data_IF_130465422391
#
_entry.id   IF_130465422391
#
_cell.length_a   1.000
_cell.length_b   1.000
_cell.length_c   1.000
_cell.angle_alpha   90.00
_cell.angle_beta   90.00
_cell.angle_gamma   90.00
#
_symmetry.space_group_name_H-M   'P 1'
#
loop_
_entity.id
_entity.type
_entity.pdbx_description
1 polymer ?
#
# COMPACT_ATOMS: atom_id res chain seq x y z
N UNK A 1 24.60 0.27 -2.60
CA UNK A 1 23.71 0.37 -1.87
C UNK A 1 23.83 -1.00 -1.00
N UNK A 2 23.80 -0.94 0.65
CA UNK A 2 23.78 -1.86 1.42
C UNK A 2 22.65 -2.41 1.84
N UNK A 3 21.95 -3.40 1.37
CA UNK A 3 20.86 -4.07 2.04
C UNK A 3 21.09 -4.74 3.03
N UNK A 4 20.36 -3.64 4.37
CA UNK A 4 20.56 -4.57 5.90
C UNK A 4 19.21 -4.83 6.36
N UNK A 5 19.01 -6.32 6.38
CA UNK A 5 18.02 -6.89 6.71
C UNK A 5 17.20 -6.77 7.90
N UNK A 6 16.51 -5.60 8.08
CA UNK A 6 15.84 -4.98 9.46
C UNK A 6 15.23 -6.68 10.14
N UNK A 7 15.80 -7.04 11.30
CA UNK A 7 14.99 -8.76 11.83
C UNK A 7 14.33 -7.91 13.48
N UNK A 8 12.85 -7.96 12.96
CA UNK A 8 12.46 -7.51 14.28
C UNK A 8 11.45 -8.97 14.71
N UNK A 9 11.75 -9.03 16.03
CA UNK A 9 11.67 -10.29 17.29
C UNK A 9 10.04 -9.67 17.68
N UNK A 10 8.81 -10.40 17.47
CA UNK A 10 7.51 -9.67 17.80
C UNK A 10 7.07 -11.21 17.78
N UNK A 11 5.80 -11.60 18.85
CA UNK A 11 5.22 -12.26 19.01
C UNK A 11 3.79 -12.24 17.63
N UNK A 12 3.81 -13.59 16.56
CA UNK A 12 3.60 -13.79 15.50
C UNK A 12 1.54 -12.90 15.84
N UNK A 13 0.92 -13.80 16.60
CA UNK A 13 -0.25 -13.26 17.06
C UNK A 13 -0.73 -11.73 17.27
N UNK A 14 0.56 -11.00 17.48
CA UNK A 14 0.47 -9.60 18.07
C UNK A 14 0.83 -8.30 16.69
N UNK A 15 1.12 -9.39 15.78
CA UNK A 15 1.86 -8.53 14.31
C UNK A 15 0.72 -8.25 13.62
N UNK A 16 0.48 -6.69 13.50
CA UNK A 16 -0.81 -5.95 12.69
C UNK A 16 0.11 -5.28 11.49
N UNK A 17 0.56 -6.43 10.13
CA UNK A 17 1.24 -5.65 9.37
C UNK A 17 0.48 -4.84 8.23
N UNK A 18 -0.48 -5.02 8.80
CA UNK A 18 -1.23 -4.05 7.74
C UNK A 18 -1.26 -2.87 7.84
N UNK A 19 -1.67 -3.12 9.40
CA UNK A 19 -1.56 -1.58 9.94
C UNK A 19 -0.10 -1.03 9.89
N UNK A 20 0.72 -1.54 10.33
CA UNK A 20 2.24 -0.84 10.23
C UNK A 20 2.67 -0.38 8.91
N UNK A 21 2.54 -1.42 7.43
CA UNK A 21 2.87 -0.92 6.89
C UNK A 21 2.18 0.15 6.24
N UNK A 22 0.77 0.89 6.46
CA UNK A 22 0.09 2.26 6.68
C UNK A 22 0.55 3.26 6.75
N UNK A 23 1.16 2.65 8.50
CA UNK A 23 1.91 3.77 9.15
C UNK A 23 3.09 4.42 8.69
N UNK A 24 3.89 3.37 7.92
CA UNK A 24 5.19 3.34 7.17
C UNK A 24 5.13 3.96 6.25
N UNK A 25 4.14 3.83 5.45
CA UNK A 25 3.66 4.48 4.22
C UNK A 25 3.08 6.31 4.50
N UNK A 26 2.63 6.60 5.23
CA UNK A 26 2.02 7.22 5.60
C UNK A 26 3.14 8.31 6.16
N UNK A 27 4.44 7.80 6.79
CA UNK A 27 5.12 8.68 7.03
C UNK A 27 6.05 9.11 6.29
N UNK A 28 6.19 8.70 5.11
CA UNK A 28 6.61 9.32 3.63
C UNK A 28 6.18 10.52 2.90
N UNK A 29 6.84 10.77 2.05
CA UNK A 29 6.57 12.00 1.75
C UNK A 29 5.47 11.94 0.17
N UNK A 30 4.67 12.74 0.14
CA UNK A 30 3.77 12.43 -1.00
C UNK A 30 4.03 12.03 -2.33
N UNK A 31 4.83 12.72 -2.65
CA UNK A 31 5.54 12.03 -3.88
C UNK A 31 6.57 10.73 -3.68
N UNK A 32 6.91 10.34 -2.89
CA UNK A 32 7.47 8.81 -2.58
C UNK A 32 6.09 8.10 -2.56
N UNK A 33 5.45 8.34 -1.84
CA UNK A 33 3.68 7.73 -1.44
C UNK A 33 3.27 7.25 -3.33
N UNK A 34 2.88 8.49 -4.18
CA UNK A 34 2.66 8.53 -5.70
C UNK A 34 3.15 7.75 -6.73
N UNK A 35 4.82 7.86 -5.97
CA UNK A 35 5.08 6.72 -6.86
C UNK A 35 5.42 5.41 -6.58
N UNK A 36 5.25 4.70 -5.53
CA UNK A 36 4.88 3.41 -5.26
C UNK A 36 3.40 3.57 -5.54
N UNK A 37 2.32 3.99 -5.19
CA UNK A 37 1.10 3.58 -5.45
C UNK A 37 1.04 3.31 -7.50
N UNK A 38 1.88 4.40 -7.90
CA UNK A 38 2.09 4.15 -9.23
C UNK A 38 2.56 2.80 -9.64
N UNK A 39 3.93 2.51 -8.95
CA UNK A 39 4.62 0.87 -8.89
C UNK A 39 3.33 -0.10 -9.02
N UNK A 40 2.73 -0.16 -7.47
CA UNK A 40 1.68 -0.84 -7.08
C UNK A 40 0.33 -1.53 -8.21
N UNK A 41 0.37 -0.11 -8.90
CA UNK A 41 -0.93 -0.49 -10.14
C UNK A 41 -0.56 -1.30 -11.43
N UNK A 42 1.02 -0.62 -11.45
CA UNK A 42 1.95 -1.83 -12.91
C UNK A 42 2.06 -2.84 -12.52
N UNK A 43 2.01 -3.68 -11.34
CA UNK A 43 2.08 -4.46 -10.75
C UNK A 43 0.96 -5.50 -11.13
N UNK A 44 -0.36 -5.12 -10.30
CA UNK A 44 -1.29 -6.03 -9.90
C UNK A 44 -2.38 -5.30 -10.81
N UNK A 45 -2.61 -4.72 -11.90
CA UNK A 45 -3.57 -4.54 -12.52
C UNK A 45 -2.99 -4.46 -14.39
N UNK A 46 -3.47 -5.12 -14.97
CA UNK A 46 -3.65 -5.77 -16.16
C UNK A 46 -3.69 -4.52 -17.17
N UNK A 47 -3.26 -4.29 -18.57
CA UNK A 47 -3.61 -3.71 -19.29
C UNK A 47 -5.62 -3.42 -19.51
N UNK A 48 -5.97 -1.95 -19.63
CA UNK A 48 -7.48 -2.06 -19.78
C UNK A 48 -7.83 -1.99 -18.13
N UNK A 49 -7.54 -2.57 -17.06
CA UNK A 49 -7.95 -2.40 -15.94
C UNK A 49 -7.57 -1.21 -15.05
N UNK A 50 -8.83 -0.66 -14.27
CA UNK A 50 -8.16 0.47 -13.56
C UNK A 50 -8.55 0.17 -11.77
N UNK A 51 -7.86 0.95 -11.27
CA UNK A 51 -8.27 0.89 -9.88
C UNK A 51 -9.35 1.38 -9.41
N UNK A 52 -10.14 0.24 -8.61
CA UNK A 52 -10.93 0.77 -7.87
C UNK A 52 -10.70 2.11 -6.77
N UNK A 53 -11.99 2.98 -7.39
CA UNK A 53 -11.87 3.90 -6.32
C UNK A 53 -13.54 4.19 -5.53
N UNK A 54 -14.16 3.50 -5.22
CA UNK A 54 -15.29 3.20 -4.69
C UNK A 54 -15.37 3.66 -3.50
N UNK A 55 -13.64 3.58 -2.59
CA UNK A 55 -13.98 3.97 -1.18
C UNK A 55 -13.33 5.43 -1.03
N UNK A 56 -12.62 5.78 -2.45
CA UNK A 56 -12.38 7.40 -2.38
C UNK A 56 -13.48 8.29 -2.89
N UNK A 57 -14.41 7.62 -3.80
CA UNK A 57 -15.42 8.68 -4.66
C UNK A 57 -16.47 8.71 -3.88
N UNK A 58 -17.06 7.68 -2.61
CA UNK A 58 -18.23 8.11 -1.95
C UNK A 58 -19.62 7.55 -2.97
N UNK A 59 -18.89 7.21 -4.19
CA UNK A 59 -20.33 6.57 -5.35
C UNK A 59 -20.72 5.33 -5.09
N UNK A 60 -21.75 5.28 -4.49
CA UNK A 60 -22.44 3.77 -4.35
C UNK A 60 -22.75 3.69 -5.51
N UNK A 61 -21.87 2.49 -6.17
CA UNK A 61 -22.23 1.60 -7.48
C UNK A 61 -23.36 0.51 -6.74
N UNK A 62 -24.30 1.27 -7.79
CA UNK A 62 -25.86 0.16 -7.26
C UNK A 62 -25.20 -0.68 -8.38
N UNK A 63 -26.17 -2.13 -7.77
CA UNK A 63 -25.91 -3.31 -8.90
C UNK A 63 -27.07 -3.14 -9.61
#
# INVERSE_FOLDING_TARGET
MKIVPVVRKIVLKEIDESYEDMLYWLSKTPQERMAEVTRLRSHFLKPGQRLDKTVVIKRQLHP
#
